data_IF_556684410378
#
_entry.id   IF_556684410378
#
_cell.length_a   1.000
_cell.length_b   1.000
_cell.length_c   1.000
_cell.angle_alpha   90.00
_cell.angle_beta   90.00
_cell.angle_gamma   90.00
#
_symmetry.space_group_name_H-M   'P 1'
#
loop_
_entity.id
_entity.type
_entity.pdbx_description
1 polymer ?
#
# COMPACT_ATOMS: atom_id res chain seq x y z
N UNK A 1 -5.44 16.71 14.14
CA UNK A 1 -4.93 16.75 12.43
C UNK A 1 -5.76 15.79 11.35
N UNK A 2 -6.72 16.71 10.49
CA UNK A 2 -7.82 15.56 9.74
C UNK A 2 -7.12 14.90 8.45
N UNK A 3 -6.17 14.83 8.29
CA UNK A 3 -5.65 14.14 7.21
C UNK A 3 -4.82 13.05 7.14
N UNK A 4 -4.59 12.28 8.44
CA UNK A 4 -3.86 11.56 8.80
C UNK A 4 -4.76 10.01 9.16
N UNK A 5 -5.83 10.93 9.69
CA UNK A 5 -7.39 10.10 10.06
C UNK A 5 -7.67 9.49 9.04
N UNK A 6 -8.10 10.25 7.51
CA UNK A 6 -8.68 9.88 6.56
C UNK A 6 -8.06 8.94 5.99
N UNK A 7 -6.17 8.90 6.27
CA UNK A 7 -5.52 7.42 5.47
C UNK A 7 -5.54 6.67 5.99
N UNK A 8 -5.77 6.51 7.59
CA UNK A 8 -5.40 5.74 8.33
C UNK A 8 -6.61 4.93 8.04
N UNK A 9 -8.14 5.30 7.82
CA UNK A 9 -9.40 4.36 7.48
C UNK A 9 -9.46 3.98 6.42
N UNK A 10 -8.48 4.47 5.03
CA UNK A 10 -8.12 3.85 3.97
C UNK A 10 -7.67 2.98 3.67
N UNK A 11 -6.62 2.60 4.41
CA UNK A 11 -5.42 1.66 5.14
C UNK A 11 -6.31 0.59 5.81
N UNK A 12 -7.09 1.02 6.80
CA UNK A 12 -7.66 -0.45 7.35
C UNK A 12 -9.28 -0.81 6.14
N UNK A 13 -9.79 -0.21 5.67
CA UNK A 13 -10.59 -0.54 5.04
C UNK A 13 -9.74 -1.63 3.70
N UNK A 14 -8.48 -1.04 2.92
CA UNK A 14 -7.75 -1.49 2.13
C UNK A 14 -7.16 -3.16 2.72
N UNK A 15 -6.70 -2.85 4.19
CA UNK A 15 -6.54 -4.31 4.71
C UNK A 15 -7.80 -5.92 5.22
N UNK A 16 -8.78 -4.87 5.70
CA UNK A 16 -9.47 -6.05 5.17
C UNK A 16 -10.58 -6.37 4.16
N UNK A 17 -10.40 -5.35 3.32
CA UNK A 17 -10.93 -5.78 1.69
C UNK A 17 -10.10 -7.02 0.43
N UNK A 18 -8.80 -6.58 0.91
CA UNK A 18 -7.90 -7.51 0.55
C UNK A 18 -7.30 -8.76 1.13
N UNK A 19 -7.12 -8.46 2.49
CA UNK A 19 -6.82 -9.70 2.88
C UNK A 19 -7.94 -10.29 3.95
N UNK A 20 -9.24 -9.92 3.79
CA UNK A 20 -10.64 -10.69 4.08
C UNK A 20 -10.14 -11.41 5.45
N UNK A 21 -9.47 -10.84 6.23
CA UNK A 21 -9.04 -11.79 7.93
C UNK A 21 -7.90 -12.06 7.84
N UNK A 22 -7.44 -12.36 7.06
CA UNK A 22 -5.91 -13.20 6.81
C UNK A 22 -5.17 -12.67 6.88
N UNK A 23 -4.54 -11.13 7.66
CA UNK A 23 -3.33 -10.89 7.96
C UNK A 23 -2.66 -11.53 8.86
N UNK A 24 -1.73 -11.87 8.10
CA UNK A 24 -0.51 -12.85 8.49
C UNK A 24 0.47 -11.32 9.54
N UNK A 25 1.08 -11.76 10.44
CA UNK A 25 1.64 -10.62 10.97
C UNK A 25 3.33 -11.01 10.44
N UNK A 26 3.69 -11.75 9.69
CA UNK A 26 4.88 -12.38 9.89
C UNK A 26 5.68 -11.06 7.84
N UNK A 27 4.20 -10.44 7.40
CA UNK A 27 4.21 -9.79 6.35
C UNK A 27 3.94 -8.26 6.59
N UNK A 28 3.79 -7.90 8.01
CA UNK A 28 3.01 -6.83 8.61
C UNK A 28 4.12 -5.68 8.27
N UNK A 29 5.20 -5.79 7.97
CA UNK A 29 6.16 -4.55 7.44
C UNK A 29 6.29 -4.52 5.68
N UNK A 30 5.60 -5.80 5.05
CA UNK A 30 5.50 -5.68 3.76
C UNK A 30 3.64 -4.97 3.14
N UNK A 31 2.83 -5.18 4.05
CA UNK A 31 1.85 -4.35 4.08
C UNK A 31 2.21 -2.35 3.86
N UNK A 32 2.50 -2.32 4.59
CA UNK A 32 2.61 -0.57 4.23
C UNK A 32 3.02 0.30 3.10
N UNK A 33 4.40 -1.00 2.21
CA UNK A 33 5.12 -0.66 1.48
C UNK A 33 4.01 -1.03 0.37
N UNK A 34 3.03 -1.92 0.13
CA UNK A 34 2.47 -2.43 -0.81
C UNK A 34 1.67 -1.68 -1.06
N UNK A 35 0.86 -0.99 -0.30
CA UNK A 35 -0.04 -0.17 0.51
C UNK A 35 0.24 1.29 -0.10
N UNK A 36 1.46 1.78 -0.64
CA UNK A 36 1.78 2.76 -0.90
C UNK A 36 2.38 2.73 -2.45
N UNK A 37 2.45 1.33 -2.65
CA UNK A 37 2.26 0.83 -4.31
C UNK A 37 1.47 0.93 -4.51
N UNK A 38 0.42 0.49 -4.60
CA UNK A 38 -1.29 0.31 -4.72
C UNK A 38 -1.75 1.81 -5.11
N UNK A 39 -1.73 2.90 -3.68
CA UNK A 39 -2.03 4.15 -3.96
C UNK A 39 -1.28 4.85 -4.84
N UNK A 40 -0.07 4.90 -4.84
CA UNK A 40 0.63 5.87 -5.80
C UNK A 40 0.39 5.26 -7.12
N UNK A 41 -0.08 4.17 -7.39
CA UNK A 41 -0.36 3.60 -9.00
C UNK A 41 -1.51 4.38 -9.68
N UNK A 42 -2.75 4.49 -8.83
CA UNK A 42 -3.54 5.03 -9.23
C UNK A 42 -3.94 6.85 -9.54
N UNK A 43 -2.68 7.43 -8.76
CA UNK A 43 -2.91 9.02 -8.90
C UNK A 43 -0.94 9.10 -9.27
N UNK A 44 -0.50 8.37 -9.95
CA UNK A 44 0.64 8.30 -10.49
C UNK A 44 0.45 8.94 -12.43
N UNK A 45 0.98 10.05 -12.84
CA UNK A 45 1.30 10.02 -14.08
C UNK A 45 2.26 9.27 -15.18
N UNK A 46 3.51 9.27 -13.80
CA UNK A 46 4.63 8.64 -14.46
C UNK A 46 4.43 6.90 -14.25
N UNK A 47 3.78 6.04 -14.94
CA UNK A 47 3.59 4.79 -14.84
C UNK A 47 4.85 3.91 -14.81
N UNK A 48 6.12 4.53 -15.55
CA UNK A 48 7.00 3.93 -15.62
C UNK A 48 8.05 3.49 -14.31
N UNK A 49 7.58 4.65 -13.44
CA UNK A 49 8.40 4.93 -12.30
C UNK A 49 8.18 3.20 -10.81
N UNK A 50 6.88 3.46 -11.17
CA UNK A 50 6.48 2.31 -10.09
C UNK A 50 6.94 0.66 -10.64
N UNK A 51 7.41 0.55 -11.85
CA UNK A 51 7.88 -1.09 -12.08
C UNK A 51 9.81 -0.61 -11.45
N UNK A 52 9.95 0.69 -11.24
CA UNK A 52 11.13 0.76 -10.82
C UNK A 52 11.41 0.57 -9.26
N UNK A 53 10.23 0.95 -8.90
CA UNK A 53 10.42 0.84 -7.04
C UNK A 53 10.08 -1.04 -6.85
N UNK A 54 9.28 -1.15 -7.54
CA UNK A 54 8.96 -3.05 -7.62
C UNK A 54 10.12 -3.67 -7.76
N UNK A 55 10.87 -3.16 -8.74
CA UNK A 55 12.68 -3.69 -9.12
C UNK A 55 13.54 -3.41 -7.55
N UNK A 56 12.92 -2.33 -6.95
CA UNK A 56 14.15 -1.33 -5.91
C UNK A 56 13.74 -2.84 -4.62
N UNK A 57 12.49 -3.01 -4.65
CA UNK A 57 11.85 -3.86 -3.28
C UNK A 57 11.93 -5.30 -3.76
N UNK A 58 12.79 -5.69 -4.82
CA UNK A 58 12.70 -7.17 -5.21
C UNK A 58 14.08 -7.42 -4.85
N UNK A 59 14.50 -6.18 -4.62
CA UNK A 59 16.38 -6.62 -3.97
C UNK A 59 16.43 -6.65 -2.96
#
# INVERSE_FOLDING_TARGET
MPGVHRISALLKRWLLSTHQGAVSHDHMDYYPDEYTFRFNRRKSKARGMLFYRLLQQAV
#
